data_IF_520446399675
#
_entry.id   IF_520446399675
#
_cell.length_a   1.000
_cell.length_b   1.000
_cell.length_c   1.000
_cell.angle_alpha   90.00
_cell.angle_beta   90.00
_cell.angle_gamma   90.00
#
_symmetry.space_group_name_H-M   'P 1'
#
loop_
_entity.id
_entity.type
_entity.pdbx_description
1 polymer ?
#
# COMPACT_ATOMS: atom_id res chain seq x y z
N UNK A 1 -43.39 32.78 -2.40
CA UNK A 1 -42.86 31.87 -1.49
C UNK A 1 -42.28 30.70 -1.92
N UNK A 2 -43.21 29.84 -2.98
CA UNK A 2 -42.44 29.01 -3.88
C UNK A 2 -41.22 29.22 -4.42
N UNK A 3 -40.49 30.18 -5.20
CA UNK A 3 -39.36 30.32 -5.57
C UNK A 3 -38.27 30.76 -4.69
N UNK A 4 -38.36 30.94 -3.75
CA UNK A 4 -37.05 30.82 -2.38
C UNK A 4 -36.43 29.38 -2.21
N UNK A 5 -38.11 28.85 -2.25
CA UNK A 5 -37.24 26.92 -1.88
C UNK A 5 -36.30 26.56 -3.08
N UNK A 6 -36.98 26.82 -4.22
CA UNK A 6 -36.53 26.06 -5.27
C UNK A 6 -35.12 26.69 -5.84
N UNK A 7 -34.66 28.10 -5.23
CA UNK A 7 -33.48 28.80 -5.21
C UNK A 7 -32.44 28.01 -4.21
N UNK A 8 -32.86 27.49 -2.97
CA UNK A 8 -32.26 27.09 -1.82
C UNK A 8 -32.22 25.96 -2.42
N UNK A 9 -33.19 24.92 -2.58
CA UNK A 9 -32.79 23.60 -3.55
C UNK A 9 -31.68 23.36 -4.21
N UNK A 10 -31.89 24.28 -5.20
CA UNK A 10 -30.51 24.28 -6.15
C UNK A 10 -29.74 24.22 -5.67
N UNK A 11 -29.11 25.54 -4.65
CA UNK A 11 -28.20 25.88 -3.84
C UNK A 11 -27.00 24.71 -3.03
N UNK A 12 -28.25 23.84 -2.97
CA UNK A 12 -27.89 22.60 -1.33
C UNK A 12 -27.00 21.73 -2.98
N UNK A 13 -28.06 21.41 -3.85
CA UNK A 13 -27.45 20.64 -5.09
C UNK A 13 -26.20 20.80 -5.60
N UNK A 14 -25.96 22.31 -5.70
CA UNK A 14 -24.52 22.81 -6.17
C UNK A 14 -23.80 22.67 -5.58
N UNK A 15 -23.90 22.65 -4.05
CA UNK A 15 -23.06 22.87 -3.00
C UNK A 15 -22.63 21.41 -3.15
N UNK A 16 -23.70 20.30 -2.75
CA UNK A 16 -23.36 19.14 -2.87
C UNK A 16 -22.66 18.43 -4.02
N UNK A 17 -22.44 18.98 -5.06
CA UNK A 17 -21.87 18.45 -6.24
C UNK A 17 -20.16 19.47 -5.96
N UNK A 18 -20.67 20.82 -5.67
CA UNK A 18 -19.07 21.35 -5.43
C UNK A 18 -18.09 20.43 -4.16
N UNK A 19 -18.41 20.19 -3.51
CA UNK A 19 -18.36 19.31 -2.19
C UNK A 19 -17.79 18.21 -2.96
N UNK A 20 -18.50 17.37 -3.70
CA UNK A 20 -18.23 15.91 -4.32
C UNK A 20 -17.24 16.60 -4.91
N UNK A 21 -17.12 17.07 -6.42
CA UNK A 21 -15.84 17.41 -7.32
C UNK A 21 -14.95 18.02 -6.66
N UNK A 22 -14.91 18.76 -5.72
CA UNK A 22 -13.89 19.23 -5.22
C UNK A 22 -12.79 18.25 -4.10
N UNK A 23 -13.52 17.05 -2.98
CA UNK A 23 -13.02 16.46 -2.96
C UNK A 23 -12.37 15.08 -3.39
N UNK A 24 -12.40 15.05 -4.62
CA UNK A 24 -12.08 14.12 -5.80
C UNK A 24 -10.54 14.33 -6.03
N UNK A 25 -10.23 15.56 -6.00
CA UNK A 25 -8.81 15.85 -6.12
C UNK A 25 -7.29 15.65 -5.74
N UNK A 26 -7.77 15.30 -4.62
CA UNK A 26 -6.77 14.83 -3.70
C UNK A 26 -6.49 14.27 -2.78
N UNK A 27 -6.63 12.58 -2.71
CA UNK A 27 -6.96 11.50 -2.10
C UNK A 27 -5.93 11.85 -0.99
N UNK A 28 -6.44 13.09 0.44
CA UNK A 28 -5.54 12.93 1.35
C UNK A 28 -5.25 11.80 2.67
N UNK A 29 -3.92 11.49 2.03
CA UNK A 29 -3.11 10.70 2.82
C UNK A 29 -3.01 11.06 4.25
N UNK A 30 -3.01 10.25 5.77
CA UNK A 30 -2.85 10.66 6.72
C UNK A 30 -1.64 10.31 7.43
N UNK A 31 -0.83 10.47 8.04
CA UNK A 31 0.53 10.51 8.03
C UNK A 31 0.59 9.30 9.82
N UNK A 32 1.18 8.09 9.39
CA UNK A 32 0.99 7.51 10.48
C UNK A 32 2.92 7.13 10.99
N UNK A 33 3.56 6.97 10.05
CA UNK A 33 5.04 7.23 10.15
C UNK A 33 5.39 8.22 9.28
N UNK A 34 5.85 9.59 10.44
CA UNK A 34 6.62 10.94 9.82
C UNK A 34 7.83 10.31 9.29
N UNK A 35 8.06 11.14 8.31
CA UNK A 35 9.65 10.98 7.65
C UNK A 35 10.55 10.69 9.10
N UNK A 36 11.31 9.78 8.93
CA UNK A 36 12.24 8.88 9.65
C UNK A 36 12.87 8.76 9.21
N UNK A 37 14.21 8.15 9.70
CA UNK A 37 15.53 7.27 9.42
C UNK A 37 15.62 6.07 10.02
N UNK A 38 16.04 5.04 10.06
CA UNK A 38 16.15 3.80 10.26
C UNK A 38 17.72 2.80 10.08
N UNK A 39 17.80 2.27 10.97
CA UNK A 39 19.64 1.12 11.08
C UNK A 39 19.21 0.18 10.50
N UNK A 40 18.68 -1.06 9.91
CA UNK A 40 17.97 -1.37 8.98
C UNK A 40 16.46 -1.83 9.15
N UNK A 41 15.96 -3.00 8.11
CA UNK A 41 14.79 -3.68 7.71
C UNK A 41 14.09 -3.97 9.04
N UNK A 42 14.74 -4.35 10.11
CA UNK A 42 13.85 -4.86 11.25
C UNK A 42 13.96 -3.84 11.98
N UNK A 43 14.15 -2.50 12.04
CA UNK A 43 14.35 -1.23 12.50
C UNK A 43 12.38 -0.75 11.85
N UNK A 44 12.88 -0.93 10.66
CA UNK A 44 11.64 -0.37 9.86
C UNK A 44 10.55 -1.32 10.37
N UNK A 45 10.57 -2.27 10.01
CA UNK A 45 8.99 -3.39 10.27
C UNK A 45 8.65 -2.90 12.16
N UNK A 46 9.45 -2.94 12.80
CA UNK A 46 8.86 -2.64 14.46
C UNK A 46 8.53 -0.98 14.68
N UNK A 47 8.73 -0.27 14.09
CA UNK A 47 7.97 1.23 13.50
C UNK A 47 6.62 1.01 13.31
N UNK A 48 6.92 0.08 11.82
CA UNK A 48 5.31 -0.55 11.37
C UNK A 48 4.42 -0.95 12.71
N UNK A 49 4.99 -2.00 13.53
CA UNK A 49 4.26 -2.62 14.30
C UNK A 49 3.96 -1.92 15.54
N UNK A 50 4.88 -1.11 15.88
CA UNK A 50 4.36 -0.47 16.53
C UNK A 50 3.17 1.20 16.38
N UNK A 51 3.09 1.30 15.23
CA UNK A 51 1.86 1.92 14.78
C UNK A 51 0.99 1.61 14.16
N UNK A 52 0.52 0.57 14.24
CA UNK A 52 -0.32 0.13 13.51
C UNK A 52 -0.40 -1.57 14.52
N UNK A 53 -0.39 -1.48 15.98
CA UNK A 53 -0.24 -2.49 16.41
C UNK A 53 -1.98 -2.88 17.25
N UNK A 54 -2.59 -1.97 17.06
CA UNK A 54 -4.19 -2.20 17.31
C UNK A 54 -5.12 -2.61 16.15
N UNK A 55 -4.35 -2.48 14.68
CA UNK A 55 -4.96 -2.79 13.42
C UNK A 55 -4.54 -4.20 13.03
N UNK A 56 -3.12 -4.20 13.18
CA UNK A 56 -2.63 -5.28 12.91
C UNK A 56 -3.00 -6.77 14.40
N UNK A 57 -3.70 -5.95 15.10
CA UNK A 57 -4.12 -7.15 16.46
C UNK A 57 -5.45 -7.97 15.85
N UNK A 58 -6.15 -6.71 15.13
CA UNK A 58 -7.36 -6.86 14.79
C UNK A 58 -7.39 -7.71 13.49
N UNK A 59 -6.50 -7.41 12.83
CA UNK A 59 -6.94 -8.14 11.44
C UNK A 59 -5.97 -9.06 11.33
N UNK A 60 -6.40 -10.40 10.64
CA UNK A 60 -5.81 -11.92 10.29
C UNK A 60 -5.19 -12.11 8.95
N UNK A 61 -5.83 -11.04 8.25
CA UNK A 61 -5.22 -10.98 6.84
C UNK A 61 -4.65 -10.45 6.83
N UNK A 62 -3.29 -10.00 5.64
CA UNK A 62 -2.78 -9.10 4.97
C UNK A 62 -1.94 -8.93 3.82
N UNK A 63 -2.11 -7.76 2.80
CA UNK A 63 -1.74 -8.04 2.00
C UNK A 63 -0.23 -6.91 2.02
N UNK A 64 1.10 -7.15 0.76
CA UNK A 64 1.87 -6.42 0.86
C UNK A 64 2.30 -5.96 -0.88
N UNK A 65 2.41 -5.14 -0.93
CA UNK A 65 2.42 -4.43 -2.17
C UNK A 65 3.77 -3.79 -2.12
N UNK A 66 4.77 -4.65 -3.25
CA UNK A 66 6.11 -5.00 -3.15
C UNK A 66 6.31 -3.75 -4.67
N UNK A 67 7.23 -3.11 -5.02
CA UNK A 67 7.87 -2.67 -6.46
C UNK A 67 8.60 -3.63 -7.12
N UNK A 68 8.48 -4.20 -8.38
CA UNK A 68 8.57 -5.08 -9.17
C UNK A 68 10.59 -4.61 -9.20
N UNK A 69 11.23 -5.37 -9.04
CA UNK A 69 12.92 -5.71 -8.83
C UNK A 69 13.77 -4.77 -7.75
N UNK A 70 12.51 -4.21 -6.80
CA UNK A 70 13.05 -3.77 -5.70
C UNK A 70 13.85 -4.94 -4.26
N UNK A 71 14.37 -5.48 -4.16
CA UNK A 71 14.74 -6.48 -3.33
C UNK A 71 14.63 -6.25 -1.95
N UNK A 72 15.51 -4.85 -1.86
CA UNK A 72 15.34 -4.38 -0.70
C UNK A 72 14.16 -4.11 -0.27
N UNK A 73 12.45 -4.20 -0.77
CA UNK A 73 11.93 -3.88 0.04
C UNK A 73 10.82 -5.50 0.39
N UNK A 74 11.55 -6.70 -0.29
CA UNK A 74 10.98 -7.87 0.07
C UNK A 74 11.77 -8.21 1.42
N UNK A 75 13.34 -8.00 1.63
CA UNK A 75 13.71 -7.78 2.92
C UNK A 75 12.98 -7.26 4.20
N UNK A 76 12.05 -5.64 3.83
CA UNK A 76 11.51 -5.24 4.72
C UNK A 76 10.25 -6.09 4.92
N UNK A 77 9.70 -6.87 3.80
CA UNK A 77 8.62 -7.24 3.80
C UNK A 77 8.53 -8.80 4.55
N UNK A 78 10.04 -9.22 4.91
CA UNK A 78 9.71 -10.29 5.23
C UNK A 78 9.84 -10.37 7.23
N UNK A 79 10.55 -9.19 7.27
CA UNK A 79 10.91 -8.60 8.87
C UNK A 79 9.06 -7.89 9.25
N UNK A 80 8.50 -7.59 8.15
CA UNK A 80 6.98 -6.61 9.01
C UNK A 80 6.41 -8.01 8.96
N UNK A 81 6.47 -9.34 7.89
CA UNK A 81 5.82 -10.65 8.54
C UNK A 81 6.10 -11.23 10.12
N UNK A 82 7.41 -11.43 9.92
CA UNK A 82 7.78 -11.56 11.38
C UNK A 82 7.37 -11.12 12.56
N UNK A 83 7.38 -10.12 12.51
CA UNK A 83 6.50 -8.62 13.46
C UNK A 83 5.37 -9.25 13.72
N UNK A 84 4.53 -8.85 12.65
CA UNK A 84 3.42 -9.62 12.38
C UNK A 84 3.00 -10.91 13.17
N UNK A 85 3.90 -11.86 12.58
CA UNK A 85 3.43 -13.30 13.52
C UNK A 85 4.40 -13.22 14.95
N UNK A 86 5.14 -12.32 15.25
CA UNK A 86 5.10 -12.81 17.01
C UNK A 86 3.77 -12.18 17.68
N UNK A 87 3.26 -11.20 16.64
CA UNK A 87 1.60 -10.30 17.07
C UNK A 87 0.68 -11.42 17.47
N UNK A 88 0.47 -12.29 15.97
CA UNK A 88 -0.64 -12.35 15.92
C UNK A 88 -0.69 -14.18 15.64
N UNK A 89 0.82 -14.80 15.75
CA UNK A 89 0.98 -16.38 15.85
C UNK A 89 1.08 -16.31 13.98
N UNK A 90 1.61 -17.66 13.26
CA UNK A 90 1.88 -17.99 12.17
C UNK A 90 1.27 -17.78 10.77
N UNK A 91 1.41 -17.26 9.95
CA UNK A 91 0.26 -17.30 8.71
C UNK A 91 0.29 -19.35 7.96
N UNK A 92 -0.75 -19.82 7.89
CA UNK A 92 -0.84 -21.20 7.52
C UNK A 92 -0.73 -21.15 6.50
N UNK A 93 -1.07 -19.97 5.37
CA UNK A 93 -1.12 -19.78 4.01
C UNK A 93 -0.42 -18.03 3.45
N UNK A 94 1.11 -18.23 2.63
CA UNK A 94 1.83 -17.24 2.20
C UNK A 94 1.63 -17.26 1.00
N UNK A 95 0.79 -16.56 0.05
CA UNK A 95 0.75 -16.62 -1.23
C UNK A 95 1.27 -15.31 -1.79
N UNK A 96 2.04 -15.82 -2.61
CA UNK A 96 3.13 -14.66 -3.47
C UNK A 96 2.92 -15.12 -4.83
N UNK A 97 3.40 -13.56 -5.26
CA UNK A 97 2.87 -12.91 -7.15
C UNK A 97 4.25 -13.75 -7.43
N UNK A 98 3.70 -14.47 -8.78
CA UNK A 98 5.22 -15.32 -9.57
C UNK A 98 5.84 -13.65 -10.18
N UNK A 99 5.16 -13.17 -10.66
CA UNK A 99 5.43 -11.67 -11.68
C UNK A 99 6.13 -10.88 -10.43
N UNK A 100 6.57 -10.87 -9.23
CA UNK A 100 7.95 -10.47 -8.29
C UNK A 100 9.66 -11.23 -8.13
N UNK A 101 9.21 -12.39 -9.40
CA UNK A 101 10.55 -13.22 -9.84
C UNK A 101 11.50 -13.30 -8.49
N UNK A 102 10.99 -13.54 -7.60
CA UNK A 102 11.65 -13.80 -5.71
C UNK A 102 12.09 -14.91 -5.95
N UNK A 103 13.58 -14.47 -5.75
CA UNK A 103 14.52 -15.83 -5.26
C UNK A 103 13.91 -16.85 -3.96
N UNK A 104 15.01 -18.19 -4.68
CA UNK A 104 13.95 -19.22 -3.68
C UNK A 104 14.94 -18.97 -2.28
N UNK A 105 15.45 -17.77 -2.06
CA UNK A 105 16.16 -17.71 -0.30
C UNK A 105 14.65 -16.81 0.13
N UNK A 106 14.37 -16.05 -0.77
CA UNK A 106 13.41 -14.92 -0.53
C UNK A 106 11.81 -15.17 -0.16
N UNK A 107 11.58 -16.50 -0.89
CA UNK A 107 10.36 -17.46 -0.57
C UNK A 107 10.59 -18.45 0.59
N UNK A 108 11.24 -18.91 0.21
CA UNK A 108 11.98 -19.57 1.71
C UNK A 108 11.43 -18.68 3.19
N UNK A 109 12.16 -17.89 2.77
CA UNK A 109 12.14 -16.80 4.25
C UNK A 109 10.96 -16.06 4.34
N UNK A 110 9.89 -16.19 3.11
CA UNK A 110 8.58 -15.43 3.59
C UNK A 110 7.54 -16.79 3.83
N UNK A 111 8.46 -18.02 3.74
CA UNK A 111 7.68 -19.36 3.95
C UNK A 111 6.64 -19.56 2.90
N UNK A 112 6.57 -19.08 1.90
CA UNK A 112 5.67 -19.26 0.54
C UNK A 112 4.95 -20.45 0.40
N UNK A 113 3.65 -20.40 0.55
CA UNK A 113 3.09 -21.59 -0.01
C UNK A 113 2.43 -22.03 -0.81
N UNK A 114 1.89 -20.60 -1.81
CA UNK A 114 1.76 -20.99 -2.88
C UNK A 114 2.43 -19.88 -4.07
N UNK A 115 2.63 -19.87 -4.89
CA UNK A 115 2.98 -18.78 -5.97
C UNK A 115 2.48 -19.24 -7.49
N UNK A 116 2.13 -18.25 -7.62
CA UNK A 116 0.93 -18.04 -8.64
C UNK A 116 1.22 -16.51 -9.06
N UNK A 117 0.40 -16.61 -10.55
CA UNK A 117 0.86 -15.36 -11.31
C UNK A 117 -0.71 -14.87 -10.94
N UNK A 118 -0.95 -13.62 -10.20
CA UNK A 118 -1.97 -13.38 -9.50
C UNK A 118 -3.12 -12.50 -10.56
N UNK A 119 -2.45 -12.03 -11.40
CA UNK A 119 -3.37 -11.40 -12.46
C UNK A 119 -4.33 -12.29 -13.48
N UNK A 120 -4.00 -13.24 -13.68
CA UNK A 120 -3.88 -14.21 -14.97
C UNK A 120 -5.19 -15.31 -14.04
N UNK A 121 -4.54 -15.50 -12.38
CA UNK A 121 -5.56 -16.54 -11.12
C UNK A 121 -6.94 -15.92 -10.72
N UNK A 122 -6.82 -14.61 -10.67
CA UNK A 122 -7.54 -13.58 -10.26
C UNK A 122 -8.46 -14.31 -9.55
N UNK A 123 -9.45 -14.94 -10.55
CA UNK A 123 -10.55 -15.86 -10.08
C UNK A 123 -10.81 -16.92 -8.55
N UNK A 124 -9.38 -17.65 -9.10
CA UNK A 124 -9.30 -19.21 -8.12
C UNK A 124 -8.45 -18.49 -7.13
N UNK A 125 -7.22 -17.24 -6.72
CA UNK A 125 -7.22 -16.90 -6.10
C UNK A 125 -7.96 -16.02 -4.83
N UNK A 126 -9.14 -15.47 -5.73
CA UNK A 126 -10.22 -15.05 -4.77
C UNK A 126 -10.75 -16.42 -3.75
N UNK A 127 -11.15 -17.37 -4.41
CA UNK A 127 -11.86 -18.38 -4.14
C UNK A 127 -10.95 -18.84 -2.60
N UNK A 128 -9.66 -19.36 -3.31
CA UNK A 128 -8.53 -19.36 -1.84
C UNK A 128 -8.64 -18.66 -1.01
N UNK A 129 -8.54 -17.30 -1.10
CA UNK A 129 -8.90 -16.44 -0.17
C UNK A 129 -10.09 -16.05 0.99
N UNK A 130 -11.13 -16.18 -0.19
CA UNK A 130 -12.52 -16.25 0.65
C UNK A 130 -12.93 -17.61 1.11
N UNK A 131 -11.88 -18.66 1.05
CA UNK A 131 -12.22 -19.46 2.09
C UNK A 131 -11.30 -19.36 2.97
N UNK A 132 -9.93 -19.27 2.94
CA UNK A 132 -9.48 -18.92 3.99
C UNK A 132 -9.99 -17.65 4.77
N UNK A 133 -10.54 -16.68 4.69
CA UNK A 133 -11.62 -15.62 5.60
C UNK A 133 -12.37 -16.04 6.43
N UNK A 134 -13.42 -17.11 5.38
CA UNK A 134 -14.37 -17.97 6.13
C UNK A 134 -14.14 -18.61 7.24
N UNK A 135 -12.83 -19.80 6.92
CA UNK A 135 -12.76 -20.32 8.36
C UNK A 135 -11.80 -19.56 9.05
N UNK A 136 -11.45 -18.07 8.61
CA UNK A 136 -10.76 -17.62 9.44
C UNK A 136 -9.39 -17.97 9.75
N UNK A 137 -8.57 -18.42 8.93
CA UNK A 137 -7.06 -18.97 8.80
C UNK A 137 -6.66 -17.57 8.03
N UNK A 138 -5.19 -17.38 8.91
CA UNK A 138 -4.24 -16.40 8.81
C UNK A 138 -3.42 -16.33 7.54
N UNK A 139 -3.82 -15.31 6.79
CA UNK A 139 -2.68 -15.84 5.40
C UNK A 139 -2.30 -14.19 5.13
N UNK A 140 -1.17 -14.43 4.76
CA UNK A 140 -0.02 -13.16 3.74
C UNK A 140 -0.19 -13.18 2.70
N UNK A 141 -0.24 -12.52 2.01
CA UNK A 141 -0.57 -12.11 0.34
C UNK A 141 0.67 -11.29 0.10
N UNK A 142 1.84 -11.45 -1.05
CA UNK A 142 3.09 -10.45 -1.42
C UNK A 142 3.03 -10.44 -2.46
N UNK A 143 2.92 -9.14 -3.52
CA UNK A 143 2.12 -8.88 -4.91
C UNK A 143 3.21 -7.73 -4.95
N UNK A 144 2.52 -7.71 -6.33
CA UNK A 144 3.29 -6.01 -7.31
C UNK A 144 2.34 -4.59 -6.28
N UNK A 145 3.10 -3.91 -6.14
CA UNK A 145 2.73 -2.60 -5.36
C UNK A 145 1.43 -1.72 -6.17
N UNK A 146 1.41 -2.13 -7.43
CA UNK A 146 0.46 -1.95 -8.17
C UNK A 146 -1.00 -2.43 -8.30
N UNK A 147 -0.71 -3.88 -7.67
CA UNK A 147 -1.88 -4.90 -7.81
C UNK A 147 -2.38 -3.82 -5.96
N UNK A 148 -2.12 -3.61 -5.28
CA UNK A 148 -2.57 -3.66 -3.89
C UNK A 148 -2.63 -1.90 -3.48
N UNK A 149 -2.93 -0.94 -4.32
CA UNK A 149 -3.33 0.08 -3.72
C UNK A 149 -4.23 0.56 -4.06
N UNK A 150 -4.85 1.54 -3.49
CA UNK A 150 -6.05 1.93 -3.79
C UNK A 150 -6.65 3.41 -4.59
N UNK A 151 -5.24 3.84 -5.12
CA UNK A 151 -4.87 5.04 -6.13
C UNK A 151 -5.58 4.49 -7.43
N UNK A 152 -5.56 3.21 -7.63
CA UNK A 152 -5.98 2.43 -8.94
C UNK A 152 -6.89 1.67 -8.77
N UNK A 153 -7.76 2.48 -9.66
CA UNK A 153 -9.64 1.84 -9.04
C UNK A 153 -9.62 0.49 -9.61
N UNK A 154 -9.39 0.07 -10.42
CA UNK A 154 -9.46 -1.35 -10.99
C UNK A 154 -8.25 -2.54 -11.19
N UNK A 155 -7.50 -2.49 -10.08
CA UNK A 155 -6.16 -3.06 -9.80
C UNK A 155 -6.55 -4.91 -9.83
N UNK A 156 -6.07 -6.09 -9.56
CA UNK A 156 -6.21 -6.97 -9.20
C UNK A 156 -6.92 -7.17 -8.05
N UNK A 157 -6.12 -6.65 -7.05
CA UNK A 157 -6.83 -6.73 -5.75
C UNK A 157 -8.16 -6.06 -5.14
N UNK A 158 -8.21 -4.61 -5.57
CA UNK A 158 -9.77 -4.07 -5.63
C UNK A 158 -10.99 -5.12 -6.35
N UNK A 159 -10.37 -5.32 -7.59
CA UNK A 159 -11.42 -6.53 -7.99
C UNK A 159 -11.58 -7.79 -6.79
N UNK A 160 -10.52 -8.36 -5.87
CA UNK A 160 -10.58 -9.02 -5.48
C UNK A 160 -11.39 -8.86 -3.80
N UNK A 161 -11.21 -7.57 -3.63
CA UNK A 161 -12.21 -7.01 -2.51
C UNK A 161 -13.67 -6.81 -2.91
N UNK A 162 -13.49 -6.03 -3.81
CA UNK A 162 -15.33 -5.63 -4.34
C UNK A 162 -16.14 -7.46 -4.30
N UNK A 163 -15.69 -8.31 -5.03
CA UNK A 163 -16.10 -9.43 -5.42
C UNK A 163 -16.37 -10.12 -4.57
N UNK A 164 -15.52 -10.72 -3.63
CA UNK A 164 -15.00 -11.48 -2.20
C UNK A 164 -15.67 -10.74 -1.38
N UNK A 165 -15.52 -9.81 -0.98
CA UNK A 165 -15.73 -8.77 0.29
C UNK A 165 -15.02 -9.41 1.13
N UNK A 166 -14.08 -9.41 0.80
CA UNK A 166 -12.07 -9.45 1.36
C UNK A 166 -12.22 -8.21 2.19
N UNK A 167 -11.83 -8.65 3.29
CA UNK A 167 -11.13 -7.03 3.68
C UNK A 167 -9.74 -7.10 4.62
N UNK A 168 -8.86 -6.97 3.40
CA UNK A 168 -7.69 -7.31 4.59
C UNK A 168 -6.76 -6.05 4.49
N UNK A 169 -5.89 -6.06 5.64
CA UNK A 169 -4.82 -4.78 5.81
C UNK A 169 -3.98 -5.01 4.64
N UNK A 170 -3.82 -3.95 4.00
CA UNK A 170 -3.00 -3.48 2.99
C UNK A 170 -1.48 -2.23 3.04
N UNK A 171 -0.52 -2.93 2.84
CA UNK A 171 0.82 -2.21 2.35
C UNK A 171 1.49 -2.19 1.38
N UNK A 172 1.06 -1.06 0.60
CA UNK A 172 1.94 -0.27 -0.83
C UNK A 172 3.09 -0.33 -0.79
N UNK A 173 4.29 -0.84 -0.80
CA UNK A 173 5.23 0.04 -0.98
C UNK A 173 5.77 0.63 -2.11
N UNK A 174 6.43 1.92 -1.75
CA UNK A 174 7.47 2.57 -3.01
C UNK A 174 8.46 3.15 -2.83
N UNK A 175 9.13 3.57 -3.62
CA UNK A 175 10.87 4.08 -3.40
C UNK A 175 10.65 5.39 -3.23
N UNK A 176 10.99 5.83 -2.11
CA UNK A 176 11.00 7.74 -1.75
C UNK A 176 12.17 8.30 -2.58
N UNK A 177 11.59 9.36 -3.30
CA UNK A 177 12.61 10.02 -3.83
C UNK A 177 13.29 10.92 -3.05
N UNK A 178 13.76 11.29 -2.27
CA UNK A 178 14.17 12.27 -1.31
C UNK A 178 14.85 13.66 -2.26
N UNK A 179 15.00 13.68 -3.35
CA UNK A 179 15.43 14.95 -3.89
C UNK A 179 15.08 15.08 -5.84
N UNK A 180 14.83 15.95 -6.34
CA UNK A 180 14.51 15.82 -7.39
C UNK A 180 14.98 14.89 -8.61
N UNK A 181 15.93 14.79 -8.27
CA UNK A 181 16.97 14.05 -9.65
C UNK A 181 16.41 12.41 -9.00
N UNK A 182 16.38 11.85 -8.04
CA UNK A 182 15.67 10.48 -7.41
C UNK A 182 14.19 10.47 -8.36
N UNK A 183 13.79 11.76 -8.26
CA UNK A 183 11.94 11.50 -9.32
C UNK A 183 12.56 10.46 -10.39
N UNK A 184 13.16 10.57 -10.84
CA UNK A 184 13.70 10.00 -12.14
C UNK A 184 13.32 8.10 -12.01
N UNK A 185 14.04 7.67 -10.71
CA UNK A 185 14.19 6.44 -10.41
C UNK A 185 12.75 6.16 -10.17
N UNK A 186 11.72 6.79 -9.93
CA UNK A 186 10.22 6.47 -9.32
C UNK A 186 9.51 5.61 -10.50
N UNK A 187 9.42 3.75 -10.52
CA UNK A 187 8.72 3.06 -11.26
C UNK A 187 7.51 3.97 -12.24
N UNK A 188 6.69 4.50 -11.23
CA UNK A 188 5.80 5.02 -11.69
C UNK A 188 5.59 6.53 -12.09
N UNK A 189 5.51 7.17 -12.99
CA UNK A 189 5.68 8.50 -13.83
C UNK A 189 3.77 8.76 -13.03
N UNK A 190 4.23 10.55 -12.27
CA UNK A 190 2.92 11.04 -12.47
C UNK A 190 2.80 11.94 -13.89
N UNK A 191 1.74 11.48 -14.59
CA UNK A 191 1.45 11.69 -16.02
C UNK A 191 0.27 12.29 -15.74
N UNK A 192 -0.01 13.75 -16.19
CA UNK A 192 -1.75 14.09 -16.72
C UNK A 192 -2.07 13.45 -17.86
N UNK A 193 -1.50 12.94 -18.82
CA UNK A 193 -2.51 11.74 -19.73
C UNK A 193 -2.74 10.24 -19.62
N UNK A 194 -2.09 9.75 -18.16
CA UNK A 194 -2.59 8.44 -17.83
C UNK A 194 -2.87 7.40 -18.57
N UNK A 195 -2.11 7.31 -19.46
CA UNK A 195 -2.02 6.16 -20.75
C UNK A 195 -1.99 4.42 -20.08
N UNK A 196 -1.20 4.31 -18.80
CA UNK A 196 -1.14 2.91 -18.16
C UNK A 196 -2.26 3.20 -17.03
N UNK A 197 -2.64 4.43 -16.49
CA UNK A 197 -3.80 3.47 -15.49
C UNK A 197 -2.82 3.96 -14.10
N UNK A 198 -1.44 3.91 -13.80
CA UNK A 198 -0.96 4.00 -12.91
C UNK A 198 -0.71 5.49 -12.19
N UNK A 199 -1.09 6.22 -12.94
CA UNK A 199 -0.59 7.86 -12.65
C UNK A 199 -0.65 8.07 -11.04
N UNK A 200 -2.23 8.21 -11.33
CA UNK A 200 -2.38 8.35 -9.72
C UNK A 200 -1.90 7.72 -8.71
N UNK A 201 -1.36 6.58 -9.18
CA UNK A 201 -0.27 6.22 -7.72
C UNK A 201 1.15 7.09 -7.81
N UNK A 202 1.53 7.24 -8.72
CA UNK A 202 2.87 7.93 -9.21
C UNK A 202 3.24 9.21 -8.51
N UNK A 203 1.84 9.97 -8.87
CA UNK A 203 1.50 11.22 -8.25
C UNK A 203 1.60 11.50 -6.89
N UNK A 204 0.97 10.60 -6.30
CA UNK A 204 0.64 10.43 -4.59
C UNK A 204 2.06 10.28 -4.32
N UNK A 205 2.79 9.28 -4.52
CA UNK A 205 3.97 9.30 -4.17
C UNK A 205 5.00 10.29 -4.29
N UNK A 206 4.98 10.94 -5.59
CA UNK A 206 5.60 12.26 -5.91
C UNK A 206 5.11 13.36 -5.06
N UNK A 207 4.14 13.41 -4.82
CA UNK A 207 3.38 14.95 -3.87
C UNK A 207 4.07 14.73 -2.64
N UNK A 208 3.74 13.55 -2.51
CA UNK A 208 3.96 12.98 -0.99
C UNK A 208 5.56 12.98 -0.45
N UNK A 209 6.80 12.81 -1.43
CA UNK A 209 8.43 13.12 -1.46
C UNK A 209 8.44 14.11 -1.12
N UNK A 210 8.01 15.00 -2.38
CA UNK A 210 8.26 16.37 -2.17
C UNK A 210 7.52 17.24 -1.17
N UNK A 211 6.70 17.08 -0.79
CA UNK A 211 6.00 17.50 0.77
C UNK A 211 7.04 17.54 1.67
N UNK A 212 7.53 16.91 2.22
CA UNK A 212 8.54 16.25 3.08
C UNK A 212 10.16 16.58 2.87
N UNK A 213 10.56 16.76 1.51
CA UNK A 213 11.79 16.94 1.14
C UNK A 213 12.30 17.96 1.94
N UNK A 214 11.89 19.13 2.13
CA UNK A 214 12.70 20.15 3.09
C UNK A 214 13.04 19.81 4.39
N UNK A 215 11.95 18.75 4.55
CA UNK A 215 12.61 18.25 6.23
C UNK A 215 13.75 16.69 5.94
N UNK A 216 14.37 16.80 4.62
CA UNK A 216 15.21 15.81 5.03
C UNK A 216 16.44 15.87 5.16
N UNK A 217 17.36 15.58 5.69
CA UNK A 217 18.51 15.62 6.93
C UNK A 217 19.55 14.56 5.98
N UNK A 218 20.28 15.01 5.35
CA UNK A 218 21.51 14.60 3.76
C UNK A 218 22.27 14.06 5.03
N UNK A 219 22.55 14.60 6.10
CA UNK A 219 24.00 14.45 7.07
C UNK A 219 23.35 12.82 7.97
N UNK A 220 21.93 12.85 7.87
CA UNK A 220 22.07 11.12 8.60
C UNK A 220 22.44 10.21 8.14
N UNK A 221 23.29 9.60 9.23
CA UNK A 221 24.05 8.52 9.38
C UNK A 221 23.10 7.34 9.01
N UNK A 222 21.90 6.87 9.47
CA UNK A 222 21.02 5.79 8.97
C UNK A 222 21.23 5.57 7.80
N UNK A 223 21.11 4.38 7.23
CA UNK A 223 20.86 3.34 6.01
C UNK A 223 19.68 3.90 4.92
N UNK A 224 18.76 3.58 6.03
CA UNK A 224 17.09 3.61 5.41
C UNK A 224 16.40 5.31 5.79
N UNK A 225 15.62 5.73 4.83
CA UNK A 225 14.56 6.80 5.37
C UNK A 225 13.39 6.32 4.47
N UNK A 226 12.43 6.44 5.31
CA UNK A 226 10.97 6.76 5.19
C UNK A 226 9.70 7.27 5.36
N UNK A 227 8.74 6.79 5.31
CA UNK A 227 7.60 7.23 5.75
C UNK A 227 6.42 6.05 5.67
N UNK A 228 5.00 6.41 6.38
CA UNK A 228 3.94 5.86 5.98
C UNK A 228 2.58 6.67 6.15
N UNK A 229 1.99 6.63 5.39
CA UNK A 229 0.58 7.08 5.11
C UNK A 229 -0.64 5.98 5.79
N UNK A 230 -1.89 6.59 5.77
CA UNK A 230 -3.07 5.45 5.62
C UNK A 230 -3.19 6.08 4.40
N UNK A 231 -4.43 5.92 3.69
CA UNK A 231 -4.60 6.33 2.20
C UNK A 231 -5.83 5.49 1.81
N UNK A 232 -6.54 5.04 2.70
CA UNK A 232 -7.83 4.09 2.95
C UNK A 232 -8.39 3.85 4.03
N UNK A 233 -9.46 2.51 4.36
CA UNK A 233 -9.86 2.40 5.61
C UNK A 233 -9.18 1.58 6.67
N UNK A 234 -7.98 0.53 5.60
CA UNK A 234 -7.34 -0.51 6.30
C UNK A 234 -6.31 -0.57 4.93
N UNK A 235 -6.36 0.53 4.46
CA UNK A 235 -4.57 1.01 3.52
C UNK A 235 -3.54 1.18 3.60
N UNK A 236 -2.60 1.19 3.25
CA UNK A 236 -1.35 2.28 3.86
C UNK A 236 -0.60 2.16 2.40
N UNK A 237 0.38 3.60 2.83
CA UNK A 237 1.57 3.44 1.83
C UNK A 237 2.69 3.50 2.33
N UNK A 238 3.87 3.18 2.24
CA UNK A 238 5.20 2.91 2.69
C UNK A 238 5.90 3.40 1.73
N UNK A 239 6.40 4.73 1.95
CA UNK A 239 7.63 4.92 0.88
C UNK A 239 9.05 4.63 2.01
N UNK A 240 9.70 3.93 1.15
CA UNK A 240 11.18 4.01 1.58
C UNK A 240 12.60 4.13 0.94
N UNK A 241 13.71 4.21 1.36
CA UNK A 241 14.47 4.28 0.65
C UNK A 241 16.07 3.82 1.47
N UNK A 242 16.94 2.79 0.62
CA UNK A 242 18.16 2.37 1.17
C UNK A 242 19.06 3.61 0.16
N UNK A 243 20.19 4.50 1.51
CA UNK A 243 20.60 5.37 0.82
C UNK A 243 22.16 4.82 0.32
#
# INVERSE_FOLDING_TARGET
MKAIYWVIGASIVALGIFISVSLDSAQRTVPKIKLSYFADEVEIAQNVLKRLQLEIGQNPFYWVGVEPDKTEQIAVVVQIKNEIEKLNGPFVEVIADSELKLSAENMKLLGVTQNVFIKENIINVGEVLTKLEQQNKKYFLVTASLYTNTFIKENPTSILKKNNSIKPMTVSMAYFATNPEQEKNILFPCDTEDKSGTSAWGCVIVTKARSVRRKYEKQNIKPWVGLMDLTGGNDYMLLIQKK
#
